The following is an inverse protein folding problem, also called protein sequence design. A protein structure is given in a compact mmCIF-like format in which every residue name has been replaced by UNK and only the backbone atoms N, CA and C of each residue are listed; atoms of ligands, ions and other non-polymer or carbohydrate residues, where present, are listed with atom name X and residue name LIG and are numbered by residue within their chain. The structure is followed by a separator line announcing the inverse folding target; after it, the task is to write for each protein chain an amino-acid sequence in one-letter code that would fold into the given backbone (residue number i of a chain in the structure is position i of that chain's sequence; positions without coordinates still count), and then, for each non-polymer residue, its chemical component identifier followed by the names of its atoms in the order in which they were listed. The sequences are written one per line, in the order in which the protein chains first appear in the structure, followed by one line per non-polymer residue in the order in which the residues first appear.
data_IF_807081414933
#
_entry.id   IF_807081414933
#
_cell.length_a   1.000
_cell.length_b   1.000
_cell.length_c   1.000
_cell.angle_alpha   90.00
_cell.angle_beta   90.00
_cell.angle_gamma   90.00
#
_symmetry.space_group_name_H-M   'P 1'
#
loop_
_entity.id
_entity.type
_entity.pdbx_description
1 polymer ?
#
# COMPACT_ATOMS: atom_id res chain seq x y z
N UNK A 1 -35.78 -11.54 -6.22
CA UNK A 1 -33.89 -11.19 -6.54
C UNK A 1 -33.46 -11.15 -5.44
N UNK A 2 -32.14 -12.57 -5.24
CA UNK A 2 -31.27 -11.66 -4.37
C UNK A 2 -30.29 -11.03 -4.14
N UNK A 3 -30.37 -9.46 -4.60
CA UNK A 3 -29.74 -9.23 -4.75
C UNK A 3 -29.42 -7.96 -3.65
N UNK A 4 -30.07 -8.01 -2.75
CA UNK A 4 -30.09 -6.83 -2.08
C UNK A 4 -28.97 -7.45 -0.96
N UNK A 5 -28.56 -8.63 -0.23
CA UNK A 5 -27.74 -9.10 0.50
C UNK A 5 -25.89 -8.64 -0.18
N UNK A 6 -26.23 -8.89 -1.29
CA UNK A 6 -24.49 -9.12 -2.56
C UNK A 6 -24.50 -7.35 -2.71
N UNK A 7 -25.29 -6.88 -2.71
CA UNK A 7 -24.89 -5.13 -2.86
C UNK A 7 -24.71 -4.38 -1.65
N UNK A 8 -25.47 -4.54 -0.77
CA UNK A 8 -25.18 -4.14 0.69
C UNK A 8 -24.10 -4.60 1.21
N UNK A 9 -23.42 -5.79 1.41
CA UNK A 9 -22.22 -6.12 1.58
C UNK A 9 -20.75 -5.97 0.98
N UNK A 10 -21.27 -6.12 -0.50
CA UNK A 10 -20.00 -5.62 -1.57
C UNK A 10 -19.59 -4.34 -1.36
N UNK A 11 -20.55 -3.01 -1.16
CA UNK A 11 -20.86 -1.80 -1.11
C UNK A 11 -20.25 -1.54 0.24
N UNK A 12 -20.38 -2.09 1.26
CA UNK A 12 -19.58 -1.85 3.01
C UNK A 12 -18.17 -2.30 2.61
N UNK A 13 -17.97 -3.34 1.98
CA UNK A 13 -17.04 -3.80 1.83
C UNK A 13 -15.28 -2.86 1.04
N UNK A 14 -16.49 -2.21 -0.09
CA UNK A 14 -15.73 -1.63 -0.98
C UNK A 14 -15.47 -0.43 -0.21
N UNK A 15 -16.85 0.04 0.32
CA UNK A 15 -16.67 1.38 0.99
C UNK A 15 -15.72 1.42 2.40
N UNK A 16 -15.24 0.34 2.82
CA UNK A 16 -14.09 0.03 3.67
C UNK A 16 -12.89 0.05 3.67
N UNK A 17 -12.83 -0.79 2.21
CA UNK A 17 -11.87 -0.83 1.56
C UNK A 17 -10.92 0.32 0.59
N UNK A 18 -11.89 1.24 0.16
CA UNK A 18 -11.00 2.32 -0.72
C UNK A 18 -11.35 3.81 -0.14
N UNK A 19 -12.24 4.11 1.63
CA UNK A 19 -12.01 5.27 1.98
C UNK A 19 -10.87 5.51 3.12
N UNK A 20 -10.93 4.30 3.66
CA UNK A 20 -9.96 4.68 5.13
C UNK A 20 -8.32 4.40 4.97
N UNK A 21 -7.97 3.95 3.82
CA UNK A 21 -6.50 3.74 3.99
C UNK A 21 -5.54 4.45 2.97
N UNK A 22 -6.06 5.00 1.71
CA UNK A 22 -4.95 5.63 1.10
C UNK A 22 -4.69 7.14 1.36
N UNK A 23 -6.22 8.18 1.89
CA UNK A 23 -6.22 9.44 2.30
C UNK A 23 -5.36 9.38 3.76
N UNK A 24 -5.51 8.30 4.85
CA UNK A 24 -5.03 8.36 5.87
C UNK A 24 -3.62 8.27 6.17
N UNK A 25 -2.89 7.54 4.93
CA UNK A 25 -1.66 7.80 4.73
C UNK A 25 -0.88 8.90 3.82
N UNK A 26 -1.52 9.25 2.63
CA UNK A 26 -1.41 11.09 2.53
C UNK A 26 -1.29 12.04 3.47
N UNK A 27 -2.82 11.90 4.50
CA UNK A 27 -2.77 12.69 5.49
C UNK A 27 -1.54 12.45 6.62
N UNK A 28 -0.72 11.58 6.93
CA UNK A 28 0.43 11.07 7.29
C UNK A 28 1.70 11.79 6.81
N UNK A 29 1.40 11.81 5.56
CA UNK A 29 2.58 12.42 4.71
C UNK A 29 2.68 13.91 4.57
N UNK A 30 1.53 14.51 4.62
CA UNK A 30 1.46 16.01 4.55
C UNK A 30 2.07 16.40 5.88
N UNK A 31 1.38 15.59 7.19
CA UNK A 31 1.74 16.17 8.21
C UNK A 31 3.17 15.79 8.63
N UNK A 32 3.95 15.11 8.24
CA UNK A 32 5.36 14.89 8.08
C UNK A 32 5.88 16.20 7.25
N UNK A 33 5.87 16.10 5.87
CA UNK A 33 5.98 17.37 5.70
C UNK A 33 6.32 18.44 6.40
N UNK A 34 4.54 19.00 6.53
CA UNK A 34 4.27 20.15 7.47
C UNK A 34 5.40 20.37 8.79
N UNK A 35 5.89 19.16 9.54
CA UNK A 35 6.47 19.25 10.99
C UNK A 35 7.69 19.61 10.67
N UNK A 36 7.98 18.62 9.63
CA UNK A 36 9.31 18.67 8.54
C UNK A 36 10.44 20.24 8.10
N UNK A 37 9.29 20.66 7.96
CA UNK A 37 9.37 22.55 7.62
C UNK A 37 9.06 23.31 8.49
N UNK A 38 8.34 23.03 9.66
CA UNK A 38 8.29 23.90 10.75
C UNK A 38 9.72 23.58 11.66
N UNK A 39 9.52 22.28 11.90
CA UNK A 39 11.31 22.22 12.99
C UNK A 39 12.47 22.80 11.93
N UNK A 40 12.69 22.67 11.05
CA UNK A 40 13.91 23.47 10.02
C UNK A 40 13.53 24.84 10.22
N UNK A 41 12.53 25.65 10.31
CA UNK A 41 11.97 27.02 10.23
C UNK A 41 12.53 27.67 11.85
N UNK A 42 12.06 26.43 12.89
CA UNK A 42 12.46 27.11 13.99
C UNK A 42 13.94 26.96 14.38
N UNK A 43 14.49 25.53 14.09
CA UNK A 43 15.66 25.02 14.84
C UNK A 43 16.92 26.11 13.75
N UNK A 44 16.63 25.71 12.26
CA UNK A 44 17.61 26.38 11.49
C UNK A 44 17.10 27.27 10.98
N UNK A 45 16.48 28.72 11.01
CA UNK A 45 16.10 29.70 10.71
C UNK A 45 16.62 29.98 8.74
N UNK A 46 18.33 29.92 8.75
CA UNK A 46 18.46 30.21 7.25
C UNK A 46 18.53 29.21 6.08
N UNK A 47 17.79 28.01 7.16
CA UNK A 47 17.51 26.66 5.66
C UNK A 47 15.94 27.16 5.45
N UNK A 48 15.24 27.38 5.98
CA UNK A 48 13.52 27.08 5.91
C UNK A 48 12.95 27.47 4.90
N UNK A 49 13.72 28.88 4.05
CA UNK A 49 13.09 29.08 2.54
C UNK A 49 13.45 28.07 1.25
N UNK A 50 14.73 28.05 2.08
CA UNK A 50 15.79 26.80 0.93
C UNK A 50 15.04 25.42 0.39
N UNK A 51 14.44 24.71 2.23
CA UNK A 51 14.25 23.50 2.26
C UNK A 51 12.76 23.44 1.65
N UNK A 52 12.15 24.47 1.07
CA UNK A 52 10.47 23.64 0.73
C UNK A 52 10.71 22.68 -0.39
N UNK A 53 11.46 23.27 -1.77
CA UNK A 53 11.43 22.07 -2.45
C UNK A 53 12.07 20.81 -2.63
N UNK A 54 12.97 20.72 -1.68
CA UNK A 54 13.60 19.09 -1.22
C UNK A 54 13.36 18.61 -0.33
N UNK A 55 12.22 19.00 0.50
CA UNK A 55 11.66 18.85 1.33
C UNK A 55 9.72 17.89 1.08
N UNK A 56 9.52 19.03 -0.28
CA UNK A 56 8.08 18.76 -0.88
C UNK A 56 8.50 17.49 -1.57
N UNK A 57 9.42 17.47 -2.22
CA UNK A 57 10.02 15.88 -3.29
C UNK A 57 10.01 14.88 -2.74
N UNK A 58 10.53 14.85 -1.24
CA UNK A 58 10.96 13.54 -1.01
C UNK A 58 9.57 13.08 -0.43
N UNK A 59 8.51 13.66 0.29
CA UNK A 59 7.18 13.06 0.62
C UNK A 59 6.91 13.36 -0.37
N UNK A 60 6.26 13.42 -1.59
CA UNK A 60 6.10 13.36 -3.09
C UNK A 60 6.63 11.94 -3.20
N UNK A 61 7.71 11.74 -3.42
CA UNK A 61 8.28 10.25 -3.94
C UNK A 61 8.32 9.22 -3.00
N UNK A 62 7.91 9.52 -1.53
CA UNK A 62 7.37 8.54 -1.14
C UNK A 62 5.64 7.84 -1.11
N UNK A 63 4.55 8.91 -1.69
CA UNK A 63 3.16 9.37 -2.19
C UNK A 63 3.82 8.18 -3.28
N UNK A 64 4.46 8.34 -3.97
CA UNK A 64 4.97 7.50 -5.31
C UNK A 64 5.08 6.15 -5.42
N UNK A 65 6.28 6.02 -4.30
CA UNK A 65 6.60 4.37 -4.20
C UNK A 65 5.73 3.83 -3.28
N UNK A 66 4.95 3.91 -2.86
CA UNK A 66 3.61 3.18 -2.10
C UNK A 66 2.89 3.02 -3.32
N UNK A 67 2.51 3.96 -4.36
CA UNK A 67 1.50 3.64 -5.17
C UNK A 67 2.58 2.90 -5.85
N UNK A 68 3.35 2.75 -6.43
CA UNK A 68 4.26 1.35 -7.26
C UNK A 68 5.19 2.06 -7.96
N UNK A 69 5.30 3.35 -7.85
CA UNK A 69 6.74 3.65 -8.39
C UNK A 69 8.23 2.78 -8.09
N UNK A 70 9.09 2.38 -9.26
CA UNK A 70 9.87 1.70 -9.21
C UNK A 70 11.67 2.84 -8.38
N UNK A 71 11.05 4.17 -8.21
CA UNK A 71 12.19 4.75 -7.20
C UNK A 71 12.60 4.07 -5.96
N UNK A 72 13.87 4.46 -5.67
CA UNK A 72 14.44 3.88 -4.71
C UNK A 72 14.86 4.90 -3.40
N UNK A 73 14.26 3.88 -2.16
CA UNK A 73 14.21 4.90 -0.73
C UNK A 73 15.74 5.61 -0.30
N UNK A 74 17.23 4.56 -0.90
CA UNK A 74 17.93 5.26 -1.04
C UNK A 74 18.20 6.23 -1.84
N UNK A 75 17.14 6.32 -2.84
CA UNK A 75 17.42 7.29 -4.25
C UNK A 75 17.22 8.93 -3.35
N UNK A 76 16.18 8.35 -3.18
CA UNK A 76 14.95 9.62 -2.44
C UNK A 76 16.02 10.67 -1.14
N UNK A 77 16.55 9.53 -0.46
CA UNK A 77 17.27 9.79 0.46
C UNK A 77 18.87 10.52 0.08
N UNK A 78 19.45 10.19 -0.43
CA UNK A 78 20.04 10.59 -1.25
C UNK A 78 19.99 12.11 -1.74
N UNK A 79 19.39 12.21 -2.58
CA UNK A 79 18.75 13.78 -3.37
C UNK A 79 18.59 14.22 -2.29
N UNK A 80 17.84 14.26 -1.08
CA UNK A 80 17.44 15.10 -0.03
C UNK A 80 19.04 16.13 0.60
N UNK A 81 19.60 14.68 0.72
CA UNK A 81 20.52 15.11 1.94
C UNK A 81 21.59 15.84 0.94
N UNK A 82 21.86 15.51 -0.41
CA UNK A 82 22.53 15.98 -1.54
C UNK A 82 22.24 17.06 -1.68
N UNK A 83 20.74 17.24 -1.64
CA UNK A 83 20.41 19.33 -1.82
C UNK A 83 20.30 19.87 -0.44
N UNK A 84 20.24 19.18 0.26
CA UNK A 84 20.58 19.96 2.16
C UNK A 84 21.85 20.22 2.06
N UNK A 85 22.83 19.85 1.89
CA UNK A 85 24.21 19.98 2.30
C UNK A 85 25.03 21.36 1.43
N UNK A 86 24.68 21.61 0.34
CA UNK A 86 25.16 22.80 -0.44
C UNK A 86 24.21 24.07 0.77
N UNK A 87 23.29 23.66 0.83
CA UNK A 87 22.39 24.63 1.58
C UNK A 87 22.70 24.71 3.21
N UNK A 88 22.92 23.52 3.98
CA UNK A 88 24.04 23.99 5.02
C UNK A 88 24.84 24.33 5.33
N UNK A 89 25.86 23.75 4.27
CA UNK A 89 27.17 24.53 4.18
C UNK A 89 27.59 26.02 3.93
N UNK A 90 26.80 26.46 3.30
CA UNK A 90 26.51 27.96 2.93
C UNK A 90 26.20 28.26 3.83
N UNK A 91 24.92 28.36 4.85
CA UNK A 91 24.12 28.83 5.43
C UNK A 91 24.60 28.99 7.04
N UNK A 92 25.15 27.53 7.39
CA UNK A 92 25.25 26.99 9.00
C UNK A 92 26.72 26.62 9.27
N UNK A 93 27.46 26.33 7.98
CA UNK A 93 29.25 26.35 7.98
C UNK A 93 30.09 27.39 7.94
N UNK A 94 29.43 28.78 7.19
CA UNK A 94 29.96 29.68 6.67
C UNK A 94 31.05 29.34 5.47
N UNK A 95 30.91 28.22 5.05
CA UNK A 95 31.51 28.03 3.40
C UNK A 95 31.08 28.62 2.19
N UNK A 96 32.09 29.35 1.92
CA UNK A 96 32.11 29.87 0.68
C UNK A 96 32.18 28.83 -0.48
N UNK A 97 31.69 29.38 -1.85
CA UNK A 97 31.52 28.29 -2.79
C UNK A 97 32.18 28.85 -3.86
N UNK A 98 32.79 30.11 -3.33
CA UNK A 98 33.76 30.94 -4.91
C UNK A 98 34.55 30.38 -5.34
N UNK A 99 35.15 29.29 -4.91
CA UNK A 99 36.40 28.45 -5.91
C UNK A 99 35.66 26.95 -6.18
N UNK A 100 34.46 25.99 -5.57
CA UNK A 100 34.28 24.77 -5.42
C UNK A 100 32.98 24.78 -6.26
N UNK A 101 32.74 23.84 -7.00
CA UNK A 101 31.78 23.20 -8.40
C UNK A 101 30.92 23.09 -7.42
N UNK A 102 29.37 23.56 -7.57
CA UNK A 102 28.57 23.26 -6.46
C UNK A 102 27.83 21.79 -6.60
N UNK A 103 28.51 21.19 -7.51
CA UNK A 103 28.03 19.67 -7.84
C UNK A 103 29.00 18.72 -6.98
N UNK A 104 30.64 19.36 -6.71
CA UNK A 104 31.38 18.91 -5.93
C UNK A 104 30.98 18.76 -4.47
N UNK A 105 30.30 19.93 -4.04
CA UNK A 105 29.61 20.43 -2.76
C UNK A 105 28.59 19.18 -2.53
N UNK A 106 27.78 19.45 -3.43
CA UNK A 106 26.56 18.14 -3.74
C UNK A 106 26.82 16.79 -3.73
N UNK A 107 28.16 16.70 -3.85
CA UNK A 107 28.85 14.70 -3.63
C UNK A 107 29.50 14.90 -2.07
N UNK A 108 29.93 15.98 -1.60
CA UNK A 108 31.10 15.83 -0.87
C UNK A 108 30.19 15.40 0.53
N UNK A 109 29.30 15.34 1.02
CA UNK A 109 28.75 15.06 2.25
C UNK A 109 28.80 13.72 2.55
N UNK A 110 29.11 12.74 1.41
CA UNK A 110 28.78 10.81 1.62
C UNK A 110 30.56 10.50 1.79
N UNK A 111 31.03 11.39 1.59
CA UNK A 111 33.11 11.22 1.98
C UNK A 111 33.34 12.04 2.66
N UNK A 112 32.95 12.43 3.88
CA UNK A 112 32.92 13.48 4.69
C UNK A 112 32.00 13.36 5.72
N UNK A 113 30.89 12.03 5.58
CA UNK A 113 30.11 11.91 6.58
C UNK A 113 29.17 12.71 7.20
N UNK A 114 29.33 13.95 6.24
CA UNK A 114 28.84 15.55 6.87
C UNK A 114 27.78 14.87 7.62
N UNK A 115 26.42 14.38 7.51
CA UNK A 115 25.64 13.63 8.78
C UNK A 115 25.53 12.99 9.19
N UNK A 116 26.82 12.22 9.65
CA UNK A 116 27.05 11.12 10.58
C UNK A 116 26.20 9.64 9.94
N UNK A 117 26.03 9.11 11.14
CA UNK A 117 24.67 7.74 10.73
C UNK A 117 23.38 8.41 10.22
N UNK A 118 22.97 9.83 10.62
CA UNK A 118 21.45 9.70 10.00
C UNK A 118 20.72 9.51 8.83
N UNK A 119 20.91 9.95 7.96
CA UNK A 119 21.04 9.59 6.39
C UNK A 119 20.86 7.93 6.42
N UNK A 120 21.87 7.05 6.66
CA UNK A 120 21.49 5.31 6.88
C UNK A 120 20.81 5.11 7.66
N UNK A 121 20.08 5.42 9.05
CA UNK A 121 18.70 5.12 9.57
C UNK A 121 17.47 5.91 8.88
N UNK A 122 17.54 6.75 8.41
CA UNK A 122 16.76 7.28 7.49
C UNK A 122 16.39 6.74 6.82
N UNK A 123 16.92 6.23 5.66
CA UNK A 123 16.98 5.03 4.60
C UNK A 123 16.40 4.04 5.03
N UNK A 124 17.04 3.40 6.34
CA UNK A 124 16.69 2.06 6.84
C UNK A 124 15.34 1.88 7.15
N UNK A 125 14.92 2.54 8.02
CA UNK A 125 13.30 3.12 8.52
C UNK A 125 12.23 3.82 7.65
N UNK A 126 12.68 4.13 6.46
CA UNK A 126 12.02 4.14 5.55
C UNK A 126 11.68 3.09 4.80
N UNK A 127 12.38 2.48 4.33
CA UNK A 127 12.69 1.22 3.24
C UNK A 127 11.59 0.34 3.82
N UNK A 128 11.79 -0.05 5.16
CA UNK A 128 11.19 -0.68 6.27
C UNK A 128 9.37 -0.57 5.94
N UNK A 129 9.35 0.75 6.45
CA UNK A 129 7.59 1.05 6.53
C UNK A 129 7.42 1.24 5.15
N UNK A 130 7.63 2.00 4.08
CA UNK A 130 7.34 2.64 2.65
C UNK A 130 6.88 0.86 2.66
N UNK A 131 7.51 -0.05 2.40
CA UNK A 131 7.46 -1.33 1.58
C UNK A 131 6.30 -2.11 2.50
N UNK A 132 6.06 -1.90 3.65
CA UNK A 132 5.43 -2.88 4.57
C UNK A 132 3.77 -1.74 4.28
N UNK A 133 4.03 -0.76 4.05
CA UNK A 133 2.81 0.02 3.18
C UNK A 133 2.65 -0.33 2.19
N UNK A 134 3.17 -0.27 1.15
CA UNK A 134 3.06 -0.62 -0.43
C UNK A 134 2.37 -2.54 -0.33
N UNK A 135 3.14 -2.82 0.50
CA UNK A 135 2.44 -4.49 0.51
C UNK A 135 0.87 -4.49 0.79
N UNK A 136 0.71 -3.65 2.67
CA UNK A 136 -0.75 -3.53 2.84
C UNK A 136 -1.83 -2.87 1.64
N UNK A 137 -1.24 -1.98 0.98
CA UNK A 137 -2.06 -1.74 0.07
C UNK A 137 -2.39 -2.77 -0.92
N UNK A 138 -1.30 -3.23 -1.75
CA UNK A 138 -1.76 -3.95 -2.81
C UNK A 138 -2.35 -5.43 -2.28
N UNK A 139 -1.45 -5.61 -1.27
CA UNK A 139 -3.00 -6.70 -0.43
C UNK A 139 -4.56 -6.34 -0.52
N UNK A 140 -4.59 -4.95 -0.08
CA UNK A 140 -6.27 -4.61 -0.36
C UNK A 140 -6.77 -4.44 -1.55
N UNK A 141 -5.90 -4.19 -2.55
CA UNK A 141 -6.39 -3.72 -3.83
C UNK A 141 -6.84 -5.15 -3.77
N UNK A 142 -6.06 -6.11 -4.17
CA UNK A 142 -6.89 -7.73 -4.23
C UNK A 142 -7.80 -8.26 -4.04
N UNK A 143 -7.66 -7.85 -2.63
CA UNK A 143 -9.25 -7.71 -1.48
C UNK A 143 -10.76 -7.38 -2.46
N UNK A 144 -10.39 -6.26 -2.79
CA UNK A 144 -11.13 -5.45 -3.89
C UNK A 144 -11.31 -5.74 -5.62
N UNK A 145 -10.04 -6.42 -5.88
CA UNK A 145 -10.57 -7.05 -6.74
C UNK A 145 -11.51 -8.17 -6.81
N UNK A 146 -10.93 -9.23 -5.74
CA UNK A 146 -11.92 -10.69 -5.43
C UNK A 146 -13.04 -10.17 -5.57
N UNK A 147 -13.60 -9.38 -4.34
CA UNK A 147 -14.57 -9.48 -4.10
C UNK A 147 -15.58 -8.25 -5.06
N UNK A 148 -15.00 -7.33 -6.39
CA UNK A 148 -15.93 -7.34 -6.98
C UNK A 148 -15.79 -8.03 -8.19
N UNK A 149 -14.96 -8.93 -8.52
CA UNK A 149 -14.68 -9.63 -9.66
C UNK A 149 -16.53 -10.95 -8.86
N UNK A 150 -15.97 -11.33 -7.88
CA UNK A 150 -17.22 -12.42 -7.72
C UNK A 150 -18.87 -11.69 -7.45
N UNK A 151 -18.64 -10.46 -6.93
CA UNK A 151 -20.04 -10.14 -7.24
C UNK A 151 -20.70 -9.99 -8.73
N UNK A 152 -19.75 -9.82 -9.76
CA UNK A 152 -20.59 -9.93 -11.20
C UNK A 152 -20.90 -11.47 -11.90
N UNK A 153 -20.37 -12.08 -10.58
CA UNK A 153 -20.45 -13.67 -11.49
C UNK A 153 -22.20 -13.74 -11.83
N UNK A 154 -22.51 -14.44 -12.94
CA UNK A 154 -23.79 -14.64 -13.50
C UNK A 154 -24.18 -16.02 -13.19
N UNK A 155 -25.23 -16.48 -12.78
CA UNK A 155 -25.48 -17.66 -12.53
C UNK A 155 -25.80 -18.64 -13.76
N UNK A 156 -25.06 -19.95 -13.80
CA UNK A 156 -25.25 -20.41 -15.28
C UNK A 156 -26.63 -21.02 -15.37
N UNK A 157 -26.59 -21.85 -16.25
CA UNK A 157 -28.34 -21.83 -17.18
C UNK A 157 -28.75 -22.84 -16.07
N UNK A 158 -27.78 -24.02 -15.25
CA UNK A 158 -28.18 -24.98 -14.76
C UNK A 158 -28.77 -24.33 -13.41
N UNK A 159 -28.22 -23.20 -12.61
CA UNK A 159 -28.77 -22.62 -11.64
C UNK A 159 -29.74 -22.53 -11.51
N UNK A 160 -30.29 -21.07 -12.97
CA UNK A 160 -31.01 -20.85 -13.31
C UNK A 160 -32.78 -21.41 -12.92
N UNK A 161 -32.05 -22.87 -13.53
CA UNK A 161 -33.52 -23.98 -13.74
C UNK A 161 -33.42 -24.49 -12.30
N UNK A 162 -32.47 -24.65 -11.36
CA UNK A 162 -32.42 -25.06 -10.00
C UNK A 162 -33.26 -23.88 -9.02
N UNK A 163 -33.12 -22.49 -9.59
CA UNK A 163 -33.75 -21.46 -8.68
C UNK A 163 -35.09 -21.32 -8.95
N UNK A 164 -35.28 -21.60 -10.67
CA UNK A 164 -36.64 -21.66 -10.65
C UNK A 164 -37.42 -23.04 -9.71
N UNK A 165 -36.82 -24.07 -9.71
CA UNK A 165 -37.71 -25.02 -9.23
C UNK A 165 -37.25 -25.13 -7.37
N UNK A 166 -36.74 -24.22 -7.12
CA UNK A 166 -37.03 -23.52 -5.30
C UNK A 166 -37.70 -22.86 -5.21
N UNK A 167 -38.07 -21.96 -5.91
CA UNK A 167 -38.80 -20.68 -5.70
C UNK A 167 -40.27 -20.48 -6.30
N UNK A 168 -40.35 -21.17 -7.67
CA UNK A 168 -41.28 -20.55 -8.55
C UNK A 168 -42.31 -22.15 -8.42
N UNK A 169 -41.69 -23.48 -9.10
CA UNK A 169 -42.24 -24.43 -9.42
C UNK A 169 -43.69 -25.26 -8.18
N UNK A 170 -43.32 -24.63 -7.01
CA UNK A 170 -44.82 -24.80 -6.00
C UNK A 170 -46.05 -24.45 -6.51
N UNK A 171 -45.84 -23.01 -7.11
CA UNK A 171 -47.10 -21.96 -7.19
C UNK A 171 -47.00 -22.69 -8.51
N UNK A 172 -46.75 -23.12 -9.46
CA UNK A 172 -47.09 -23.50 -11.27
C UNK A 172 -48.17 -25.22 -10.66
N UNK A 173 -47.61 -25.64 -9.30
CA UNK A 173 -48.62 -26.93 -8.92
C UNK A 173 -49.72 -26.39 -8.28
N UNK A 174 -49.72 -25.18 -7.80
CA UNK A 174 -51.29 -25.07 -7.16
C UNK A 174 -50.80 -24.53 -5.79
N UNK A 175 -49.74 -24.98 -5.17
CA UNK A 175 -49.17 -24.82 -3.60
C UNK A 175 -48.70 -23.30 -3.36
N UNK A 176 -49.68 -22.41 -3.08
CA UNK A 176 -49.34 -20.98 -2.13
C UNK A 176 -48.26 -21.54 -1.08
N UNK A 177 -47.37 -20.60 -1.03
CA UNK A 177 -46.92 -20.09 0.06
C UNK A 177 -46.04 -21.19 0.64
N UNK A 178 -45.53 -22.43 -0.25
CA UNK A 178 -44.67 -23.33 0.96
C UNK A 178 -43.34 -22.97 1.06
N UNK A 179 -43.22 -23.08 2.64
CA UNK A 179 -41.34 -23.02 2.60
C UNK A 179 -40.39 -24.07 1.99
N UNK A 180 -39.84 -23.68 1.46
CA UNK A 180 -38.52 -24.21 0.77
C UNK A 180 -37.89 -25.32 2.15
N UNK A 181 -37.99 -26.68 1.86
CA UNK A 181 -37.05 -27.33 3.36
C UNK A 181 -34.80 -26.51 2.93
N UNK A 182 -34.85 -26.15 4.42
CA UNK A 182 -33.70 -25.59 4.71
C UNK A 182 -32.35 -26.37 3.59
N UNK A 183 -32.67 -27.52 4.10
CA UNK A 183 -31.22 -28.14 3.05
C UNK A 183 -31.92 -28.41 1.61
N UNK A 184 -32.71 -28.44 1.27
CA UNK A 184 -32.68 -28.37 -0.50
C UNK A 184 -32.49 -27.07 -0.63
N UNK A 185 -32.67 -25.67 -0.31
CA UNK A 185 -32.02 -24.43 -0.53
C UNK A 185 -30.69 -24.54 -0.36
N UNK A 186 -30.19 -24.87 0.61
CA UNK A 186 -28.43 -24.81 1.05
C UNK A 186 -28.12 -25.71 -0.19
N UNK A 187 -28.68 -26.68 -0.77
CA UNK A 187 -28.26 -27.68 -2.11
C UNK A 187 -27.88 -26.68 -3.23
N UNK A 188 -29.72 -26.24 -3.71
CA UNK A 188 -29.50 -25.26 -4.64
C UNK A 188 -28.65 -24.21 -4.55
N UNK A 189 -28.47 -23.36 -3.45
CA UNK A 189 -27.55 -22.36 -3.34
C UNK A 189 -26.28 -22.54 -3.08
N UNK A 190 -25.52 -23.64 -3.09
CA UNK A 190 -24.68 -24.25 -3.27
C UNK A 190 -24.22 -24.54 -4.64
N UNK A 191 -24.88 -25.60 -5.34
CA UNK A 191 -24.24 -25.40 -6.70
C UNK A 191 -24.54 -24.07 -7.32
N UNK A 192 -25.49 -23.16 -6.74
CA UNK A 192 -25.25 -21.66 -7.79
C UNK A 192 -24.16 -21.08 -7.26
N UNK A 193 -23.80 -20.96 -5.90
CA UNK A 193 -22.64 -20.10 -5.80
C UNK A 193 -21.16 -20.99 -6.56
N UNK A 194 -21.75 -21.93 -6.90
CA UNK A 194 -20.51 -22.57 -8.31
C UNK A 194 -18.27 -21.73 -7.93
N UNK A 195 -18.41 -21.66 -8.65
CA UNK A 195 -16.67 -21.10 -7.91
C UNK A 195 -16.57 -20.34 -7.07
N UNK A 196 -17.57 -20.00 -6.37
CA UNK A 196 -17.28 -18.78 -5.26
C UNK A 196 -17.12 -19.61 -3.76
N UNK A 197 -17.54 -20.81 -3.76
CA UNK A 197 -17.24 -21.63 -2.92
C UNK A 197 -15.89 -21.81 -2.75
N UNK A 198 -15.01 -22.09 -4.39
CA UNK A 198 -14.08 -22.51 -4.04
C UNK A 198 -12.75 -21.31 -3.97
N UNK A 199 -13.48 -20.12 -3.85
CA UNK A 199 -12.31 -19.24 -3.44
C UNK A 199 -12.28 -18.90 -1.84
N UNK A 200 -12.98 -19.20 -0.94
CA UNK A 200 -13.71 -19.37 0.31
C UNK A 200 -12.54 -19.85 1.13
N UNK A 201 -11.34 -21.06 0.81
CA UNK A 201 -10.11 -21.18 1.48
C UNK A 201 -9.27 -20.20 1.41
N UNK A 202 -8.98 -19.56 -0.32
CA UNK A 202 -8.12 -18.49 -0.36
C UNK A 202 -8.46 -17.63 0.76
N UNK A 203 -9.72 -16.99 -0.01
CA UNK A 203 -10.12 -15.33 0.81
C UNK A 203 -9.85 -15.58 2.63
N UNK A 204 -10.34 -16.90 2.93
CA UNK A 204 -10.08 -16.82 4.52
C UNK A 204 -8.42 -16.76 4.89
N UNK A 205 -8.04 -17.41 4.21
CA UNK A 205 -6.24 -17.53 4.48
C UNK A 205 -5.51 -15.93 3.94
N UNK A 206 -6.14 -14.97 3.09
CA UNK A 206 -6.12 -13.98 2.67
C UNK A 206 -6.35 -13.15 3.68
N UNK A 207 -7.55 -12.97 4.37
CA UNK A 207 -8.30 -12.06 5.53
C UNK A 207 -7.09 -12.33 6.39
N UNK A 208 -7.02 -13.84 7.18
CA UNK A 208 -5.73 -13.89 8.21
C UNK A 208 -4.58 -13.36 8.00
N UNK A 209 -4.03 -13.52 6.74
CA UNK A 209 -2.21 -13.03 6.39
C UNK A 209 -2.31 -11.16 6.13
N UNK A 210 -3.59 -10.94 5.81
CA UNK A 210 -3.35 -9.63 6.13
C UNK A 210 -3.69 -8.89 7.51
N UNK A 211 -4.24 -9.25 7.98
CA UNK A 211 -4.26 -9.72 9.72
C UNK A 211 -3.09 -9.54 10.29
N UNK A 212 -2.73 -10.17 9.61
CA UNK A 212 -0.73 -10.37 10.22
C UNK A 212 0.16 -9.50 9.58
N UNK A 213 -0.22 -9.24 8.51
CA UNK A 213 0.63 -8.08 8.35
C UNK A 213 0.46 -6.50 8.53
N UNK A 214 -1.02 -6.31 9.18
CA UNK A 214 -1.34 -5.26 9.67
C UNK A 214 -0.81 -4.94 11.10
N UNK A 215 -0.82 -6.24 11.57
CA UNK A 215 -0.02 -6.52 12.87
C UNK A 215 1.17 -6.39 13.32
N UNK A 216 1.89 -6.76 12.31
CA UNK A 216 3.31 -6.21 12.16
C UNK A 216 3.89 -5.50 11.96
N UNK A 217 2.53 -4.06 11.02
CA UNK A 217 3.28 -2.96 11.17
C UNK A 217 3.27 -1.66 12.17
N UNK A 218 4.43 -1.99 12.88
CA UNK A 218 4.64 -0.97 14.24
C UNK A 218 6.13 -0.63 14.01
N UNK A 219 5.98 0.24 14.98
CA UNK A 219 7.19 0.77 15.39
C UNK A 219 8.36 1.01 14.14
N UNK A 220 9.60 0.09 13.29
CA UNK A 220 9.66 0.69 12.30
C UNK A 220 9.25 0.72 11.29
N UNK A 221 8.06 -0.75 11.79
CA UNK A 221 7.66 -0.82 9.59
C UNK A 221 6.47 0.20 10.04
N UNK A 222 5.91 0.57 10.87
CA UNK A 222 4.84 2.07 10.83
C UNK A 222 5.26 3.07 10.58
N UNK A 223 4.38 3.09 9.42
CA UNK A 223 4.81 4.76 8.40
C UNK A 223 4.63 5.60 9.28
N UNK A 224 3.25 5.68 9.85
CA UNK A 224 3.28 7.15 10.92
C UNK A 224 4.32 7.15 11.75
N UNK A 225 4.30 6.15 12.49
CA UNK A 225 5.78 6.48 13.30
C UNK A 225 6.57 6.54 12.96
N UNK A 226 7.33 6.53 11.33
CA UNK A 226 8.46 6.79 11.20
C UNK A 226 8.54 8.20 10.62
N UNK A 227 7.53 8.55 9.93
CA UNK A 227 7.43 9.88 8.93
C UNK A 227 7.25 10.86 10.16
N UNK A 228 6.30 10.63 11.38
CA UNK A 228 6.81 11.94 11.98
C UNK A 228 8.43 11.63 13.12
N UNK A 229 9.03 10.62 12.92
CA UNK A 229 10.30 10.96 13.70
C UNK A 229 11.44 11.84 12.59
N UNK A 230 10.88 12.03 11.73
CA UNK A 230 11.69 12.51 9.86
C UNK A 230 12.64 13.76 10.79
N UNK A 231 11.34 14.20 10.91
CA UNK A 231 12.08 16.28 11.58
C UNK A 231 13.42 15.82 12.57
N UNK A 232 13.07 14.85 13.28
CA UNK A 232 14.20 14.96 14.42
C UNK A 232 15.42 14.29 13.78
N UNK A 233 15.25 13.05 13.26
CA UNK A 233 16.10 12.51 12.47
C UNK A 233 17.08 13.87 11.51
N UNK A 234 16.55 14.04 10.90
CA UNK A 234 17.00 14.92 9.88
C UNK A 234 17.81 16.51 11.30
N UNK A 235 16.98 17.01 11.97
CA UNK A 235 17.58 18.02 13.15
C UNK A 235 18.90 17.35 13.38
N UNK A 236 19.45 15.82 13.93
CA UNK A 236 20.20 15.23 14.61
C UNK A 236 21.23 15.40 13.65
N UNK A 237 21.11 15.20 12.28
CA UNK A 237 21.85 15.05 11.33
C UNK A 237 22.59 16.13 10.79
N UNK A 238 21.58 17.74 11.05
CA UNK A 238 22.08 19.24 11.29
C UNK A 238 23.19 19.45 12.07
N UNK A 239 22.74 19.02 13.33
CA UNK A 239 23.78 19.44 14.59
C UNK A 239 24.72 19.17 14.40
N UNK A 240 24.67 17.18 14.11
CA UNK A 240 26.23 16.63 13.92
C UNK A 240 26.88 17.31 12.41
N UNK A 241 26.42 17.94 11.59
CA UNK A 241 27.34 19.17 10.47
C UNK A 241 27.45 20.10 11.31
N UNK A 242 26.99 20.77 11.89
CA UNK A 242 27.37 22.15 12.70
C UNK A 242 28.33 21.77 13.75
N UNK A 243 28.54 20.80 14.70
CA UNK A 243 29.22 20.57 15.62
C UNK A 243 30.66 20.28 15.13
N UNK A 244 30.96 19.47 13.36
CA UNK A 244 31.67 19.21 12.87
C UNK A 244 32.39 20.15 12.02
N UNK A 245 31.84 21.84 11.81
CA UNK A 245 32.30 22.62 11.27
C UNK A 245 33.62 22.49 10.73
N UNK A 246 34.55 22.86 11.58
CA UNK A 246 35.84 23.33 11.17
C UNK A 246 37.05 21.76 10.53
N UNK A 247 36.22 20.46 10.72
CA UNK A 247 36.84 19.40 10.07
C UNK A 247 35.98 19.61 8.68
N UNK A 248 34.83 19.86 8.81
CA UNK A 248 34.10 19.47 7.65
C UNK A 248 34.21 20.44 6.23
N UNK A 249 34.53 21.64 6.84
CA UNK A 249 34.86 22.98 6.00
C UNK A 249 36.48 22.98 5.26
N UNK A 250 37.11 22.30 6.51
CA UNK A 250 38.96 22.02 5.54
C UNK A 250 38.65 20.77 4.47
N UNK A 251 37.83 19.55 5.03
CA UNK A 251 37.71 18.65 4.16
C UNK A 251 37.33 18.97 2.77
N UNK A 252 36.00 19.65 2.63
CA UNK A 252 35.20 20.32 1.27
C UNK A 252 36.33 21.08 0.68
N UNK A 253 37.18 22.16 1.30
CA UNK A 253 37.71 23.04 0.74
C UNK A 253 38.97 22.07 0.12
N UNK A 254 39.31 21.22 0.27
CA UNK A 254 40.48 20.25 0.15
C UNK A 254 40.22 19.07 -0.77
N UNK A 255 38.59 19.02 -1.11
CA UNK A 255 38.42 18.06 -1.77
C UNK A 255 37.97 19.10 -3.14
N UNK A 256 37.40 19.73 -2.90
CA UNK A 256 36.06 20.73 -3.90
C UNK A 256 36.94 21.87 -4.17
N UNK A 257 38.18 22.46 -3.79
CA UNK A 257 39.12 23.49 -3.78
C UNK A 257 40.10 23.24 -5.42
N UNK A 258 39.72 24.11 -6.24
CA UNK A 258 41.16 23.94 -7.25
C UNK A 258 42.06 24.93 -6.42
N UNK A 259 43.48 24.10 -7.23
CA UNK A 259 44.72 24.76 -6.85
C UNK A 259 44.77 24.55 -8.82
N UNK A 260 45.44 25.70 -9.45
CA UNK A 260 47.02 26.01 -9.20
C UNK A 260 47.15 27.63 -8.80
N UNK A 261 48.27 27.89 -7.79
CA UNK A 261 48.98 28.81 -7.53
C UNK A 261 49.24 29.63 -8.83
N UNK A 262 48.71 31.19 -8.58
CA UNK A 262 49.34 32.25 -8.70
C UNK A 262 49.52 33.23 -8.17
N UNK A 263 50.78 33.22 -7.57
CA UNK A 263 51.57 34.36 -6.54
C UNK A 263 51.52 35.31 -7.06
N UNK A 264 50.16 36.25 -6.18
CA UNK A 264 50.07 37.29 -5.78
C UNK A 264 50.29 37.92 -4.99
N UNK A 265 51.34 39.21 -4.48
CA UNK A 265 51.84 39.79 -3.09
C UNK A 265 50.67 40.78 -3.10
N UNK A 266 49.72 40.75 -1.79
CA UNK A 266 49.54 42.18 -1.10
C UNK A 266 48.99 41.65 0.39
N UNK A 267 49.88 42.46 1.43
CA UNK A 267 49.68 43.08 2.45
C UNK A 267 48.78 42.36 3.37
N UNK A 268 49.34 42.18 4.90
CA UNK A 268 48.65 41.96 6.20
C UNK A 268 47.07 43.14 6.69
N UNK A 269 46.22 42.42 7.16
CA UNK A 269 45.55 43.49 8.35
C UNK A 269 44.74 42.59 9.25
N UNK A 270 44.75 42.84 10.75
CA UNK A 270 44.91 42.27 11.53
C UNK A 270 43.28 41.66 12.47
N UNK A 271 42.93 40.67 13.32
CA UNK A 271 41.65 39.94 13.24
C UNK A 271 41.02 41.38 14.55
N UNK A 272 40.19 40.09 15.55
CA UNK A 272 38.78 40.27 14.97
C UNK A 272 37.83 40.87 16.69
N UNK A 273 36.44 41.17 16.83
CA UNK A 273 35.45 41.48 17.49
C UNK A 273 34.17 40.79 17.01
N UNK A 274 33.70 39.88 18.14
CA UNK A 274 32.34 39.80 18.29
C UNK A 274 31.42 40.36 19.50
N UNK A 275 30.21 40.34 19.60
CA UNK A 275 29.82 40.04 20.85
C UNK A 275 28.81 38.66 21.02
N UNK A 276 28.61 38.06 22.21
CA UNK A 276 27.57 37.37 22.02
C UNK A 276 26.26 37.79 23.17
N UNK A 277 25.12 36.79 22.96
CA UNK A 277 24.41 36.58 23.52
C UNK A 277 23.41 36.98 24.39
N UNK A 278 22.50 35.85 24.73
CA UNK A 278 20.80 35.78 25.32
C UNK A 278 19.76 35.69 24.31
N UNK A 279 18.49 35.82 24.60
CA UNK A 279 18.43 34.45 25.23
C UNK A 279 17.17 33.45 25.32
N UNK A 280 16.75 32.85 26.00
CA UNK A 280 15.41 31.52 25.41
C UNK A 280 14.23 32.21 25.78
N UNK A 281 13.11 31.16 24.38
CA UNK A 281 12.13 31.17 25.07
C UNK A 281 11.36 29.57 24.89
N UNK A 282 12.03 28.48 25.73
CA UNK A 282 10.80 27.30 25.47
C UNK A 282 9.37 27.61 25.26
N UNK A 283 8.86 26.77 24.51
CA UNK A 283 7.23 26.36 24.17
C UNK A 283 7.27 24.59 24.38
N UNK A 284 7.48 24.07 25.05
CA UNK A 284 6.71 22.84 24.88
C UNK A 284 5.45 22.76 24.12
N UNK A 285 5.48 21.34 23.59
CA UNK A 285 3.86 21.12 22.65
C UNK A 285 2.54 21.24 23.26
N UNK A 286 1.93 21.84 22.97
CA UNK A 286 0.56 21.92 23.50
C UNK A 286 -0.12 20.91 22.82
N UNK A 287 -0.90 20.00 23.65
CA UNK A 287 -1.65 18.81 23.36
C UNK A 287 -1.66 18.04 22.00
N UNK A 288 -1.20 16.71 22.47
CA UNK A 288 -1.77 15.52 22.19
C UNK A 288 -3.72 15.86 22.10
N UNK A 289 -3.80 16.36 20.99
CA UNK A 289 -5.48 16.03 20.64
C UNK A 289 -5.80 14.58 20.10
N UNK A 290 -6.43 13.86 20.52
CA UNK A 290 -7.23 12.70 20.55
C UNK A 290 -7.12 12.24 19.20
N UNK A 291 -6.19 12.63 17.90
CA UNK A 291 -6.44 12.08 16.38
C UNK A 291 -6.43 10.78 16.99
N UNK A 292 -6.93 10.17 16.23
CA UNK A 292 -7.55 8.41 15.92
C UNK A 292 -6.31 8.26 15.03
N UNK A 293 -5.29 7.58 15.06
CA UNK A 293 -4.13 7.16 14.88
C UNK A 293 -3.81 6.19 13.16
N UNK A 294 -3.03 6.34 12.60
CA UNK A 294 -3.62 5.41 11.43
C UNK A 294 -3.70 3.87 11.73
N UNK A 295 -2.78 3.30 12.81
CA UNK A 295 -2.46 2.60 13.88
C UNK A 295 -4.20 1.98 14.20
N UNK A 296 -4.86 2.99 14.68
CA UNK A 296 -6.16 2.92 15.31
C UNK A 296 -6.99 2.27 14.06
N UNK A 297 -7.09 3.10 13.26
CA UNK A 297 -8.19 3.10 11.92
C UNK A 297 -7.78 1.44 11.00
N UNK A 298 -6.63 1.34 10.85
CA UNK A 298 -5.77 0.03 10.41
C UNK A 298 -6.35 -1.14 11.59
N UNK A 299 -5.87 -0.83 12.68
CA UNK A 299 -6.87 -2.29 13.47
C UNK A 299 -8.20 -2.33 13.76
N UNK A 300 -9.20 -1.27 13.97
CA UNK A 300 -10.15 -1.23 13.12
C UNK A 300 -11.02 -1.75 11.91
N UNK A 301 -10.37 -1.33 11.04
CA UNK A 301 -10.51 -2.15 9.44
C UNK A 301 -10.41 -3.29 9.56
N UNK A 302 -9.26 -4.41 9.92
CA UNK A 302 -8.83 -5.45 10.30
C UNK A 302 -10.06 -6.15 11.27
N UNK A 303 -10.37 -5.80 12.19
CA UNK A 303 -11.16 -5.84 13.40
C UNK A 303 -12.82 -6.34 12.40
N UNK A 304 -13.15 -5.72 11.62
CA UNK A 304 -14.66 -5.27 10.54
C UNK A 304 -13.92 -6.27 9.46
N UNK A 305 -12.80 -6.65 9.15
CA UNK A 305 -12.90 -7.19 7.90
C UNK A 305 -12.90 -9.04 8.55
N UNK A 306 -12.25 -9.32 9.82
CA UNK A 306 -12.14 -10.38 10.03
C UNK A 306 -13.64 -11.19 10.58
N UNK A 307 -14.23 -10.47 10.82
CA UNK A 307 -16.08 -10.62 10.68
C UNK A 307 -16.48 -11.13 9.27
N UNK A 308 -15.95 -11.05 7.77
CA UNK A 308 -15.90 -11.27 6.47
C UNK A 308 -14.99 -12.51 6.31
N UNK A 309 -14.18 -13.20 7.35
CA UNK A 309 -13.35 -14.40 7.11
C UNK A 309 -14.20 -15.44 6.28
N UNK A 310 -15.62 -16.19 6.64
CA UNK A 310 -16.15 -16.67 5.78
C UNK A 310 -17.33 -16.63 5.01
N UNK A 311 -17.37 -15.12 4.48
CA UNK A 311 -18.27 -14.53 3.79
C UNK A 311 -19.17 -15.73 2.68
N UNK A 312 -17.86 -16.30 1.86
CA UNK A 312 -18.39 -16.58 0.39
C UNK A 312 -19.07 -17.91 1.08
N UNK A 313 -18.88 -18.99 2.24
CA UNK A 313 -18.93 -20.25 2.64
C UNK A 313 -20.14 -19.66 3.30
N UNK A 314 -20.71 -18.56 3.89
CA UNK A 314 -21.95 -18.27 4.67
C UNK A 314 -23.04 -17.68 3.69
N UNK A 315 -22.38 -17.38 2.41
CA UNK A 315 -23.88 -16.74 1.44
C UNK A 315 -24.70 -17.82 0.99
N UNK A 316 -24.82 -19.16 1.01
CA UNK A 316 -25.61 -20.03 1.42
C UNK A 316 -26.71 -20.19 2.15
N UNK A 317 -26.21 -20.11 3.60
CA UNK A 317 -27.17 -20.05 4.35
C UNK A 317 -27.99 -17.90 4.88
N UNK A 318 -27.10 -17.81 4.50
CA UNK A 318 -27.92 -16.10 4.84
C UNK A 318 -29.00 -15.98 3.81
N UNK A 319 -28.73 -16.35 2.34
CA UNK A 319 -29.67 -16.50 1.05
C UNK A 319 -31.22 -17.65 1.58
N UNK A 320 -30.58 -18.80 2.58
CA UNK A 320 -32.18 -19.00 2.88
C UNK A 320 -32.73 -19.04 4.23
N UNK A 321 -31.92 -17.99 4.99
CA UNK A 321 -32.29 -17.58 6.38
C UNK A 321 -33.77 -16.70 6.39
N UNK A 322 -34.27 -16.50 5.19
CA UNK A 322 -35.05 -15.00 4.87
C UNK A 322 -36.68 -15.45 5.45
N UNK A 323 -36.61 -16.82 5.73
CA UNK A 323 -37.92 -17.12 6.11
C UNK A 323 -37.99 -17.85 7.71
N UNK A 324 -39.11 -17.67 8.33
CA UNK A 324 -38.93 -18.21 9.80
C UNK A 324 -39.17 -19.37 9.46
N UNK A 325 -39.10 -20.56 9.99
CA UNK A 325 -39.26 -22.02 10.27
C UNK A 325 -41.22 -22.07 10.76
N UNK A 326 -42.35 -22.48 9.83
CA UNK A 326 -43.58 -22.60 10.26
C UNK A 326 -43.32 -23.16 11.57
N UNK A 327 -44.29 -22.88 12.26
CA UNK A 327 -44.62 -23.73 13.58
C UNK A 327 -44.98 -25.15 13.46
N UNK A 328 -44.06 -25.99 14.16
CA UNK A 328 -44.63 -27.47 14.40
C UNK A 328 -45.28 -28.27 13.71
N UNK A 329 -44.91 -29.16 12.71
CA UNK A 329 -45.25 -29.95 11.65
C UNK A 329 -45.89 -29.30 9.72
N UNK A 330 -45.08 -27.94 9.67
CA UNK A 330 -44.69 -27.75 8.28
C UNK A 330 -44.26 -28.61 7.65
N UNK A 331 -45.11 -29.29 6.58
CA UNK A 331 -44.53 -30.32 5.47
C UNK A 331 -43.55 -28.68 4.62
N UNK A 332 -41.90 -29.04 3.93
CA UNK A 332 -41.59 -28.32 3.23
C UNK A 332 -41.39 -28.65 1.95
N UNK A 333 -40.95 -27.68 0.60
CA UNK A 333 -40.81 -27.75 -0.56
C UNK A 333 -39.43 -28.72 -0.94
N UNK A 334 -39.41 -29.63 -1.29
CA UNK A 334 -38.20 -30.80 -1.43
C UNK A 334 -37.67 -30.63 -3.00
N UNK A 335 -38.53 -29.80 -3.61
CA UNK A 335 -38.21 -29.64 -5.57
C UNK A 335 -39.19 -30.68 -6.10
N UNK A 336 -40.04 -31.07 -5.94
CA UNK A 336 -40.78 -32.50 -6.25
C UNK A 336 -42.56 -32.59 -5.89
N UNK A 337 -42.54 -32.36 -4.29
CA UNK A 337 -43.48 -32.34 -3.31
C UNK A 337 -43.20 -32.09 -2.02
N UNK A 338 -44.07 -32.12 -1.13
CA UNK A 338 -44.26 -31.37 0.40
C UNK A 338 -43.92 -32.21 0.71
N UNK A 339 -42.92 -32.30 1.82
CA UNK A 339 -42.48 -33.25 2.95
C UNK A 339 -41.83 -32.79 4.15
N UNK A 340 -41.93 -33.71 4.59
CA UNK A 340 -41.43 -33.46 6.40
C UNK A 340 -40.02 -33.13 6.80
N UNK A 341 -38.99 -33.63 5.62
CA UNK A 341 -37.56 -33.79 5.32
C UNK A 341 -37.15 -33.99 4.50
N UNK A 342 -36.24 -32.91 4.04
CA UNK A 342 -34.89 -33.33 2.67
C UNK A 342 -34.08 -34.47 3.73
N UNK A 343 -34.31 -35.27 2.74
CA UNK A 343 -33.15 -36.11 2.61
C UNK A 343 -32.12 -35.78 1.46
N UNK A 344 -30.89 -35.17 2.06
CA UNK A 344 -30.14 -34.61 1.23
C UNK A 344 -29.29 -35.10 0.31
N UNK A 345 -28.24 -35.35 -0.55
CA UNK A 345 -27.92 -36.18 -2.02
C UNK A 345 -27.12 -36.68 -1.37
N UNK A 346 -27.68 -38.29 -0.72
CA UNK A 346 -26.85 -39.41 -0.10
C UNK A 346 -27.67 -40.49 0.25
N UNK A 347 -28.05 -41.32 -0.53
CA UNK A 347 -28.79 -42.37 0.16
C UNK A 347 -30.17 -42.57 -0.90
N UNK A 348 -30.40 -42.13 -2.13
CA UNK A 348 -31.17 -43.21 -3.11
C UNK A 348 -30.75 -43.42 -4.30
N UNK A 349 -30.39 -44.29 -5.21
CA UNK A 349 -28.65 -44.87 -5.99
C UNK A 349 -29.00 -43.82 -7.29
N UNK A 350 -28.09 -43.64 -7.56
CA UNK A 350 -27.60 -43.48 -9.14
C UNK A 350 -28.06 -43.94 -9.98
N UNK A 351 -29.26 -43.09 -11.12
CA UNK A 351 -29.11 -43.85 -12.26
C UNK A 351 -27.94 -43.49 -12.90
N UNK A 352 -27.28 -44.48 -13.97
CA UNK A 352 -26.09 -44.31 -14.86
C UNK A 352 -26.39 -43.28 -15.90
N UNK A 353 -25.68 -42.48 -15.67
CA UNK A 353 -26.28 -41.06 -16.74
C UNK A 353 -25.56 -39.81 -16.10
N UNK A 354 -25.49 -39.68 -15.07
CA UNK A 354 -24.88 -37.79 -14.67
C UNK A 354 -23.88 -37.91 -13.72
N UNK A 355 -22.47 -38.04 -14.51
CA UNK A 355 -21.21 -37.47 -14.30
C UNK A 355 -21.45 -35.99 -14.39
N UNK A 356 -21.85 -35.75 -13.08
CA UNK A 356 -21.54 -34.05 -12.84
C UNK A 356 -21.81 -33.81 -11.16
N UNK A 357 -20.83 -34.31 -10.70
CA UNK A 357 -19.95 -34.15 -9.50
C UNK A 357 -18.50 -34.00 -9.93
N UNK A 358 -18.13 -32.39 -9.28
CA UNK A 358 -16.76 -32.08 -8.84
C UNK A 358 -15.69 -31.58 -9.95
N UNK A 359 -15.64 -31.96 -11.77
CA UNK A 359 -14.35 -31.60 -12.12
C UNK A 359 -14.70 -30.57 -13.76
N UNK A 360 -15.73 -29.74 -12.97
CA UNK A 360 -15.25 -28.53 -14.11
C UNK A 360 -14.85 -27.62 -13.90
N UNK A 361 -13.93 -27.59 -14.29
CA UNK A 361 -12.66 -26.36 -13.59
C UNK A 361 -13.45 -25.02 -13.37
N UNK A 362 -12.84 -24.49 -12.63
CA UNK A 362 -14.11 -23.46 -12.28
C UNK A 362 -14.12 -22.01 -13.55
N UNK A 363 -14.66 -21.22 -13.60
CA UNK A 363 -14.55 -20.66 -14.99
C UNK A 363 -13.19 -19.58 -14.53
N UNK A 364 -12.71 -19.29 -16.00
CA UNK A 364 -10.93 -18.36 -15.89
C UNK A 364 -10.75 -17.82 -14.89
N UNK A 365 -12.03 -16.74 -14.86
CA UNK A 365 -12.17 -15.61 -14.39
C UNK A 365 -11.65 -15.76 -12.21
N UNK A 366 -12.51 -17.31 -12.40
CA UNK A 366 -12.58 -17.79 -10.83
C UNK A 366 -11.16 -18.28 -10.10
N UNK A 367 -10.31 -18.55 -11.57
CA UNK A 367 -9.36 -19.57 -11.30
C UNK A 367 -8.25 -18.65 -11.07
N UNK A 368 -8.34 -17.32 -12.09
CA UNK A 368 -7.52 -16.74 -12.03
C UNK A 368 -7.66 -15.65 -10.77
N UNK A 369 -8.54 -15.17 -9.65
CA UNK A 369 -8.43 -14.65 -8.50
C UNK A 369 -8.11 -15.80 -7.70
N UNK A 370 -8.26 -16.91 -7.60
CA UNK A 370 -7.70 -17.66 -6.96
C UNK A 370 -6.24 -18.22 -6.83
N UNK A 371 -5.51 -17.92 -8.21
CA UNK A 371 -4.24 -18.26 -7.74
C UNK A 371 -3.35 -16.79 -7.69
N UNK A 372 -4.06 -15.66 -7.68
CA UNK A 372 -3.87 -14.36 -7.39
C UNK A 372 -4.05 -14.27 -5.84
N UNK A 373 -4.78 -15.20 -5.31
CA UNK A 373 -5.11 -15.02 -3.50
C UNK A 373 -4.10 -16.13 -3.43
N UNK A 374 -3.48 -17.50 -3.92
CA UNK A 374 -2.48 -18.29 -3.76
C UNK A 374 -0.95 -17.62 -3.48
N UNK A 375 -1.27 -16.97 -4.24
CA UNK A 375 0.57 -15.77 -5.10
C UNK A 375 0.22 -15.38 -3.30
N UNK A 376 -0.43 -14.61 -2.95
CA UNK A 376 -0.26 -13.34 -2.00
C UNK A 376 -0.01 -14.10 -0.68
N UNK A 377 -0.74 -15.60 -0.61
CA UNK A 377 -0.53 -16.33 0.73
C UNK A 377 0.46 -17.42 0.90
N UNK A 378 1.04 -17.51 -0.47
CA UNK A 378 2.05 -18.17 -0.37
C UNK A 378 3.79 -17.38 -0.03
N UNK A 379 3.34 -15.87 0.16
CA UNK A 379 4.49 -15.24 1.02
C UNK A 379 4.38 -14.99 2.45
N UNK A 380 3.53 -16.11 2.65
CA UNK A 380 3.18 -16.04 4.31
C UNK A 380 4.77 -17.04 5.01
N UNK A 381 5.61 -17.30 4.93
CA UNK A 381 6.21 -18.42 5.26
C UNK A 381 7.83 -17.92 5.74
N UNK A 382 8.23 -16.44 5.01
CA UNK A 382 9.52 -16.06 6.06
C UNK A 382 9.72 -14.79 6.17
N UNK A 383 10.10 -14.58 7.67
CA UNK A 383 10.16 -12.63 7.72
C UNK A 383 11.19 -12.01 7.21
N UNK A 384 10.49 -11.25 5.70
CA UNK A 384 12.35 -10.85 5.24
C UNK A 384 11.83 -11.43 3.56
N UNK A 385 10.45 -11.85 3.44
CA UNK A 385 10.37 -12.50 2.05
C UNK A 385 9.53 -11.61 1.15
N UNK A 386 8.47 -10.60 1.80
CA UNK A 386 8.02 -9.75 1.38
C UNK A 386 8.66 -8.86 -0.06
N UNK A 387 10.47 -8.78 0.92
CA UNK A 387 11.64 -7.89 0.48
C UNK A 387 11.68 -8.31 -1.24
N UNK A 388 11.92 -9.51 -1.41
CA UNK A 388 12.50 -10.59 -2.74
C UNK A 388 11.13 -10.60 -3.73
N UNK A 389 9.98 -10.42 -3.08
CA UNK A 389 8.60 -10.46 -4.52
C UNK A 389 8.51 -9.27 -4.87
N UNK A 390 9.17 -8.09 -4.38
CA UNK A 390 9.46 -6.39 -4.84
C UNK A 390 10.79 -6.89 -5.81
N UNK A 391 11.47 -6.98 -5.93
CA UNK A 391 12.77 -7.21 -6.60
C UNK A 391 11.86 -8.18 -7.63
N UNK A 392 11.50 -8.90 -8.00
CA UNK A 392 11.08 -9.88 -8.80
C UNK A 392 9.58 -9.35 -10.03
N UNK A 393 9.00 -8.72 -9.02
CA UNK A 393 8.04 -7.74 -10.23
C UNK A 393 8.42 -6.66 -10.94
N UNK A 394 9.89 -6.37 -10.38
CA UNK A 394 10.97 -5.45 -11.40
C UNK A 394 11.38 -5.80 -12.26
N UNK A 395 11.95 -7.01 -12.08
CA UNK A 395 12.31 -8.13 -13.25
C UNK A 395 11.63 -8.86 -14.25
N UNK A 396 10.35 -8.98 -14.27
CA UNK A 396 9.73 -9.52 -15.00
C UNK A 396 8.84 -7.96 -15.50
N UNK A 397 9.60 -7.25 -15.69
CA UNK A 397 8.67 -6.12 -17.04
C UNK A 397 9.86 -6.12 -17.86
N UNK A 398 9.74 -7.04 -19.04
CA UNK A 398 10.48 -6.71 -20.43
C UNK A 398 11.62 -7.23 -20.16
N UNK A 399 11.89 -8.19 -20.62
CA UNK A 399 13.57 -9.27 -20.80
C UNK A 399 14.17 -8.84 -21.57
N UNK A 400 15.17 -7.90 -21.68
CA UNK A 400 16.31 -7.04 -22.58
C UNK A 400 17.59 -7.30 -21.98
N UNK A 401 18.27 -8.42 -22.00
CA UNK A 401 19.91 -8.87 -21.75
C UNK A 401 20.21 -7.76 -22.60
N UNK A 402 21.39 -6.86 -21.64
CA UNK A 402 22.44 -5.87 -22.58
C UNK A 402 23.67 -6.34 -22.28
N UNK A 403 24.38 -7.62 -22.73
CA UNK A 403 25.79 -7.74 -23.26
C UNK A 403 26.23 -6.82 -23.49
N UNK A 404 27.39 -6.17 -23.12
CA UNK A 404 28.48 -5.27 -23.60
C UNK A 404 28.73 -5.93 -25.04
N UNK A 405 28.53 -5.15 -25.83
CA UNK A 405 29.40 -4.29 -26.90
C UNK A 405 29.18 -3.26 -28.06
N UNK A 406 30.64 -2.59 -28.16
CA UNK A 406 30.59 -1.29 -28.54
C UNK A 406 30.26 -1.16 -29.86
N UNK A 407 29.81 0.34 -30.32
CA UNK A 407 29.95 1.07 -31.84
C UNK A 407 28.79 0.78 -32.68
N UNK A 408 28.18 1.78 -33.36
CA UNK A 408 27.35 2.03 -34.69
C UNK A 408 26.09 2.95 -34.70
N UNK A 409 26.49 4.12 -35.47
CA UNK A 409 25.87 5.26 -35.16
C UNK A 409 24.58 4.64 -36.17
N UNK A 410 22.61 4.84 -35.89
CA UNK A 410 22.24 5.54 -36.68
C UNK A 410 20.96 6.11 -36.08
N UNK A 411 20.67 7.29 -37.06
CA UNK A 411 19.45 7.89 -36.25
C UNK A 411 17.86 7.07 -36.69
N UNK A 412 16.79 7.26 -35.72
CA UNK A 412 15.73 6.56 -35.54
C UNK A 412 14.95 7.71 -34.50
N UNK A 413 13.86 8.08 -34.74
CA UNK A 413 12.93 8.76 -33.81
C UNK A 413 11.83 7.50 -33.38
N UNK A 414 12.01 7.37 -32.06
CA UNK A 414 11.13 6.44 -31.77
C UNK A 414 9.72 7.76 -30.32
N UNK A 415 8.66 7.24 -31.22
CA UNK A 415 7.55 7.69 -30.39
C UNK A 415 7.49 6.70 -29.72
N UNK A 416 7.83 7.16 -28.05
CA UNK A 416 7.18 6.48 -26.77
C UNK A 416 6.14 6.80 -26.56
N UNK A 417 4.68 5.98 -26.90
CA UNK A 417 3.30 5.95 -26.60
C UNK A 417 3.92 5.74 -24.54
N UNK A 418 3.17 6.28 -23.88
CA UNK A 418 3.05 6.44 -22.49
C UNK A 418 1.51 5.71 -22.42
N UNK A 419 1.52 4.01 -22.20
CA UNK A 419 0.17 3.66 -21.57
C UNK A 419 0.19 3.56 -20.28
N UNK A 420 -0.69 5.12 -20.21
CA UNK A 420 -1.29 5.16 -18.81
C UNK A 420 -2.04 4.73 -18.41
N UNK A 421 -1.78 3.31 -17.60
CA UNK A 421 -2.97 3.07 -16.82
C UNK A 421 -3.48 3.49 -15.73
N UNK A 422 -4.72 3.73 -15.90
CA UNK A 422 -5.27 4.30 -14.49
C UNK A 422 -5.62 3.45 -13.19
N UNK A 423 -4.89 3.72 -12.65
CA UNK A 423 -5.17 3.34 -11.24
C UNK A 423 -5.72 3.66 -10.32
N UNK A 424 -7.24 3.87 -10.38
CA UNK A 424 -8.46 4.55 -9.71
C UNK A 424 -8.43 4.05 -8.25
N UNK A 425 -7.58 4.09 -7.49
CA UNK A 425 -7.92 3.69 -6.22
C UNK A 425 -7.29 4.42 -5.45
N UNK A 426 -6.74 5.65 -5.10
CA UNK A 426 -6.26 7.03 -4.49
C UNK A 426 -6.97 7.91 -5.22
N UNK A 427 -7.60 8.50 -6.37
CA UNK A 427 -7.99 9.31 -6.60
C UNK A 427 -6.79 10.44 -7.11
N UNK A 428 -5.74 9.94 -7.33
CA UNK A 428 -4.61 11.19 -7.75
C UNK A 428 -4.62 11.14 -9.15
N UNK A 429 -5.24 12.54 -9.19
CA UNK A 429 -5.48 13.57 -10.42
C UNK A 429 -3.85 13.83 -10.79
N UNK A 430 -2.86 13.10 -11.45
CA UNK A 430 -1.58 13.24 -11.82
C UNK A 430 -1.98 14.24 -13.30
N UNK A 431 -1.96 15.53 -12.80
CA UNK A 431 -1.77 16.50 -13.74
C UNK A 431 -0.63 16.41 -15.14
N UNK A 432 -0.98 15.90 -16.13
CA UNK A 432 0.38 16.19 -16.47
C UNK A 432 0.48 17.09 -17.21
N UNK A 433 0.85 18.38 -16.73
CA UNK A 433 1.65 19.39 -17.29
C UNK A 433 2.39 18.61 -18.70
N UNK A 434 1.73 19.62 -19.66
CA UNK A 434 2.25 19.41 -20.91
C UNK A 434 3.71 20.30 -21.22
N UNK A 435 4.62 19.97 -21.41
CA UNK A 435 6.36 20.62 -21.45
C UNK A 435 6.19 20.33 -23.11
#
# INVERSE_FOLDING_TARGET
RPRPLKAVVAITLNKVMKGTSCEAFDLVLRHGRNFTLAMLKSEFPGLGGGAQSFVGQLFLDMSLYILGSDSSVDHMVAVLYGRLFPLAYRRLLGGTVSSASEECVRGAWKETAAFGPYPKLMMTRLSRSLLATRVFLQALNLGIEVVNTTDHLRPGRDCSRALLRLWYCPHCQGLLGPPACRGFCQAVMQGCLGGAAEVQPHWKSYVDGLGKLAGGMRGEQDIEAVVLRLPSIIKLALKHAVNARSRLTAAVSGMCGTTPQRTSRSVSSPPPQLPASSAARNTQPSSQDSDETLADLRREFISDLKGFSSFYSGLGEALCSREPPPANHSLCWNGQEMTDRFSGPGLKRSHPGSESRSNKPPEPIISQIIDKLKHINQVKLKPGSWFQLLLKTTADGQGAQVDFYRRGSTSGRARVQLLCGTVTLCGVHVMCGRQ
#
